data_IF_174561757761
#
_entry.id   IF_174561757761
#
_cell.length_a   1.000
_cell.length_b   1.000
_cell.length_c   1.000
_cell.angle_alpha   90.00
_cell.angle_beta   90.00
_cell.angle_gamma   90.00
#
_symmetry.space_group_name_H-M   'P 1'
#
loop_
_entity.id
_entity.type
_entity.pdbx_description
1 polymer ?
#
# COMPACT_ATOMS: atom_id res chain seq x y z
N UNK A 1 -8.60 -5.31 12.33
CA UNK A 1 -6.80 -4.96 12.09
C UNK A 1 -7.61 -3.76 11.84
N UNK A 2 -6.90 -2.62 12.58
CA UNK A 2 -6.61 -1.17 12.67
C UNK A 2 -6.15 -0.86 11.48
N UNK A 3 -6.23 0.69 11.22
CA UNK A 3 -5.60 1.32 10.56
C UNK A 3 -5.08 2.85 11.23
N UNK A 4 -3.99 3.02 10.69
CA UNK A 4 -3.20 4.95 11.46
C UNK A 4 -4.11 5.50 11.88
N UNK A 5 -5.33 5.83 10.84
CA UNK A 5 -5.90 6.50 11.23
C UNK A 5 -7.04 6.47 10.35
N UNK A 6 -8.15 7.10 10.62
CA UNK A 6 -9.38 7.30 9.66
C UNK A 6 -8.49 7.71 8.13
N UNK A 7 -9.07 6.87 6.39
CA UNK A 7 -8.93 8.03 5.62
C UNK A 7 -10.33 7.77 4.52
N UNK A 8 -10.34 9.28 3.96
CA UNK A 8 -11.84 9.25 2.81
C UNK A 8 -10.91 7.99 1.89
N UNK A 9 -12.18 7.51 1.11
CA UNK A 9 -12.06 6.47 0.10
C UNK A 9 -13.21 6.61 -0.88
N UNK A 10 -12.29 6.59 -2.13
CA UNK A 10 -13.77 6.18 -3.52
C UNK A 10 -14.22 5.21 -3.03
N UNK A 11 -15.64 4.77 -3.62
CA UNK A 11 -16.26 3.21 -3.73
C UNK A 11 -14.75 2.32 -4.85
N UNK A 12 -14.52 2.38 -5.30
CA UNK A 12 -13.51 1.71 -6.12
C UNK A 12 -12.42 1.47 -5.14
N UNK A 13 -11.77 2.59 -4.55
CA UNK A 13 -10.41 2.52 -3.39
C UNK A 13 -10.99 1.67 -2.53
N UNK A 14 -12.19 1.87 -2.10
CA UNK A 14 -12.46 0.82 -1.12
C UNK A 14 -12.82 -0.46 -1.03
N UNK A 15 -13.68 -0.91 -2.44
CA UNK A 15 -13.93 -2.32 -2.94
C UNK A 15 -12.33 -3.02 -3.05
N UNK A 16 -11.16 -2.43 -4.08
CA UNK A 16 -10.59 -2.90 -4.15
C UNK A 16 -9.52 -3.08 -2.42
N UNK A 17 -9.39 -2.34 -2.12
CA UNK A 17 -9.09 -2.14 -0.21
C UNK A 17 -9.29 -3.41 0.34
N UNK A 18 -10.83 -3.75 0.27
CA UNK A 18 -11.35 -4.92 0.98
C UNK A 18 -10.94 -6.05 0.61
N UNK A 19 -10.78 -6.37 -0.96
CA UNK A 19 -10.25 -7.60 -1.54
C UNK A 19 -9.18 -8.28 -1.59
N UNK A 20 -8.24 -6.59 -1.37
CA UNK A 20 -6.67 -6.74 -0.91
C UNK A 20 -6.04 -7.19 0.40
N UNK A 21 -6.88 -7.07 1.28
CA UNK A 21 -7.01 -7.04 2.71
C UNK A 21 -7.15 -8.83 2.89
N UNK A 22 -8.33 -9.36 2.40
CA UNK A 22 -8.86 -10.50 2.64
C UNK A 22 -7.96 -11.29 1.89
N UNK A 23 -7.72 -11.21 0.55
CA UNK A 23 -7.23 -12.04 -0.72
C UNK A 23 -5.35 -12.25 -0.62
N UNK A 24 -5.37 -11.03 -0.15
CA UNK A 24 -3.65 -10.87 -0.26
C UNK A 24 -3.00 -10.38 1.00
N UNK A 25 -3.35 -9.46 2.02
CA UNK A 25 -2.42 -9.13 3.09
C UNK A 25 -2.76 -9.90 4.33
N UNK A 26 -3.65 -10.60 4.76
CA UNK A 26 -4.04 -11.54 5.64
C UNK A 26 -3.58 -12.50 5.40
N UNK A 27 -3.47 -13.52 4.20
CA UNK A 27 -2.90 -14.85 4.25
C UNK A 27 -1.62 -14.55 3.88
N UNK A 28 -0.50 -13.21 3.27
CA UNK A 28 0.25 -13.12 3.01
C UNK A 28 1.27 -13.36 4.71
N UNK A 29 0.93 -12.64 5.41
CA UNK A 29 0.76 -12.28 6.73
C UNK A 29 0.60 -13.76 7.46
N UNK A 30 -0.55 -14.62 7.62
CA UNK A 30 -0.59 -15.66 7.82
C UNK A 30 0.39 -17.02 7.26
N UNK A 31 1.17 -16.78 6.34
CA UNK A 31 1.90 -17.68 5.46
C UNK A 31 3.54 -17.65 5.77
N UNK A 32 3.68 -16.12 6.20
CA UNK A 32 4.74 -15.77 6.61
C UNK A 32 5.12 -15.68 7.79
N UNK A 33 4.24 -15.41 8.59
CA UNK A 33 4.69 -15.37 10.52
C UNK A 33 3.55 -16.21 10.83
N UNK A 34 2.98 -16.91 10.74
CA UNK A 34 1.97 -17.53 11.28
C UNK A 34 0.82 -16.71 12.45
N UNK A 35 0.50 -15.51 11.47
CA UNK A 35 -0.28 -14.53 12.54
C UNK A 35 -0.67 -13.52 11.46
N UNK A 36 -1.61 -12.80 12.13
CA UNK A 36 -2.57 -11.45 10.79
C UNK A 36 -1.69 -10.18 11.22
N UNK A 37 -1.98 -9.41 10.28
CA UNK A 37 -1.75 -7.41 10.55
C UNK A 37 -3.04 -7.52 11.52
N UNK A 38 -2.30 -6.89 12.41
CA UNK A 38 -3.09 -5.78 13.44
C UNK A 38 -3.43 -4.50 12.90
N UNK A 39 -2.25 -4.10 12.81
CA UNK A 39 -2.53 -2.86 12.35
C UNK A 39 -1.91 -2.47 11.09
N UNK A 40 -2.54 -1.19 9.83
CA UNK A 40 -1.53 -1.03 8.77
C UNK A 40 -1.64 0.61 9.06
N UNK A 41 0.51 0.91 8.78
CA UNK A 41 0.19 2.24 8.73
C UNK A 41 0.81 3.11 7.65
N UNK A 42 -0.59 3.84 7.41
CA UNK A 42 -0.51 4.72 6.43
C UNK A 42 -0.14 6.22 6.27
N UNK A 43 -0.06 6.66 4.84
CA UNK A 43 0.27 8.29 4.87
C UNK A 43 -0.27 8.94 4.49
N UNK A 44 -1.49 8.55 4.10
CA UNK A 44 -3.16 8.65 3.56
C UNK A 44 -3.67 8.25 1.68
N UNK A 45 -4.90 9.38 1.76
CA UNK A 45 -6.05 8.29 0.59
C UNK A 45 -6.21 9.96 -0.16
N UNK A 46 -6.38 10.97 0.99
CA UNK A 46 -6.85 12.36 0.04
C UNK A 46 -5.97 13.17 -0.07
N UNK A 47 -5.58 13.98 -1.11
CA UNK A 47 -4.88 15.22 -1.01
C UNK A 47 -5.15 16.12 -2.33
N UNK A 48 -5.56 17.11 -2.17
CA UNK A 48 -6.15 17.73 -3.68
C UNK A 48 -4.97 18.83 -4.49
N UNK A 49 -4.19 17.98 -5.21
CA UNK A 49 -2.69 18.27 -6.09
C UNK A 49 -2.66 17.53 -7.34
N UNK A 50 -2.19 17.98 -8.47
CA UNK A 50 -0.79 17.38 -9.35
C UNK A 50 -0.29 16.84 -9.29
N UNK A 51 0.12 15.54 -10.33
CA UNK A 51 1.39 14.49 -9.84
C UNK A 51 2.48 15.91 -9.39
N UNK A 52 3.24 15.19 -8.42
CA UNK A 52 4.99 15.67 -7.82
C UNK A 52 4.00 17.52 -7.22
N UNK A 53 3.12 17.39 -7.28
CA UNK A 53 2.57 19.07 -7.00
C UNK A 53 2.93 20.03 -8.47
N UNK A 54 3.36 19.51 -9.36
CA UNK A 54 3.54 20.13 -11.06
C UNK A 54 2.50 20.70 -11.23
N UNK A 55 2.58 22.10 -11.76
CA UNK A 55 1.10 23.00 -12.07
C UNK A 55 1.16 22.47 -13.40
N UNK A 56 1.44 22.09 -14.19
CA UNK A 56 1.08 21.57 -15.18
C UNK A 56 0.95 19.88 -15.86
N UNK A 57 0.44 19.29 -14.88
CA UNK A 57 0.55 17.61 -14.86
C UNK A 57 -1.10 17.73 -14.21
N UNK A 58 -1.37 16.31 -14.67
CA UNK A 58 -2.18 15.88 -14.40
C UNK A 58 -2.71 15.95 -13.18
N UNK A 59 -4.25 15.31 -12.35
CA UNK A 59 -4.65 15.57 -11.00
C UNK A 59 -3.75 13.93 -10.61
N UNK A 60 -3.25 14.06 -8.98
CA UNK A 60 -3.10 13.00 -8.95
C UNK A 60 -4.46 12.05 -8.48
N UNK A 61 -4.22 10.79 -7.98
CA UNK A 61 -5.63 9.83 -7.70
C UNK A 61 -5.68 10.15 -6.41
N UNK A 62 -5.30 10.82 -5.62
CA UNK A 62 -5.28 11.04 -4.37
C UNK A 62 -6.17 12.45 -4.76
N UNK A 63 -5.98 13.37 -5.34
CA UNK A 63 -7.09 14.76 -5.12
C UNK A 63 -8.83 13.78 -5.79
N UNK A 64 -8.86 13.00 -5.79
CA UNK A 64 -9.70 12.52 -5.74
C UNK A 64 -10.45 11.08 -4.78
N UNK A 65 -9.43 10.88 -3.47
CA UNK A 65 -9.44 10.04 -3.09
C UNK A 65 -9.09 8.52 -3.14
N UNK A 66 -8.57 8.13 -4.17
CA UNK A 66 -9.03 7.06 -5.65
C UNK A 66 -7.71 6.15 -5.27
N UNK A 67 -6.41 6.51 -4.28
CA UNK A 67 -5.34 6.58 -3.92
C UNK A 67 -4.57 6.16 -2.50
N UNK A 68 -4.32 4.94 -1.97
CA UNK A 68 -4.02 5.20 -0.92
C UNK A 68 -2.30 4.57 -0.72
N UNK A 69 -1.37 5.54 0.12
CA UNK A 69 -0.52 4.86 0.37
C UNK A 69 0.38 4.35 2.03
N UNK A 70 0.49 3.09 1.36
CA UNK A 70 1.13 2.36 3.06
C UNK A 70 2.46 2.22 2.91
N UNK A 71 2.69 2.37 4.43
CA UNK A 71 4.29 2.83 4.52
C UNK A 71 4.41 1.27 5.51
N UNK A 72 3.55 0.45 6.47
CA UNK A 72 4.24 -0.38 6.88
C UNK A 72 2.89 -1.08 7.67
N UNK A 73 3.11 -2.19 8.49
CA UNK A 73 2.31 -3.03 9.12
C UNK A 73 2.31 -3.40 10.07
N UNK A 74 1.57 -3.70 11.34
CA UNK A 74 2.02 -4.28 12.43
C UNK A 74 1.12 -5.51 13.60
N UNK A 75 1.64 -6.63 13.57
CA UNK A 75 1.24 -8.05 13.36
C UNK A 75 0.80 -8.40 14.87
N UNK A 76 -0.01 -9.03 15.42
CA UNK A 76 -0.70 -8.83 16.19
C UNK A 76 0.14 -9.50 17.78
N UNK A 77 1.50 -10.05 17.71
CA UNK A 77 2.34 -9.79 18.82
C UNK A 77 2.86 -8.36 18.95
N UNK A 78 2.70 -7.32 18.19
CA UNK A 78 3.44 -5.81 17.97
C UNK A 78 4.49 -5.95 17.11
N UNK A 79 4.99 -6.70 16.62
CA UNK A 79 6.20 -7.10 15.36
C UNK A 79 5.90 -5.90 14.46
N UNK A 80 6.87 -5.20 14.06
CA UNK A 80 6.53 -3.79 13.03
C UNK A 80 7.05 -4.41 12.00
N UNK A 81 6.58 -4.04 10.89
CA UNK A 81 7.11 -3.99 9.64
C UNK A 81 7.18 -3.20 8.91
N UNK A 82 8.20 -2.23 8.63
CA UNK A 82 8.18 -0.71 7.90
C UNK A 82 8.60 -0.67 6.19
N UNK A 83 8.20 -0.08 5.34
CA UNK A 83 8.99 -0.41 3.93
C UNK A 83 10.10 -0.13 3.57
N UNK A 84 10.54 1.42 4.75
CA UNK A 84 11.55 1.76 4.24
C UNK A 84 12.99 1.01 4.91
N UNK A 85 12.63 0.51 5.87
CA UNK A 85 13.78 -0.39 6.56
C UNK A 85 13.90 -2.34 6.21
N UNK A 86 12.83 -2.41 5.91
CA UNK A 86 12.86 -4.17 5.97
C UNK A 86 12.46 -4.66 4.36
N UNK A 87 12.30 -3.78 3.44
CA UNK A 87 12.01 -3.73 2.12
C UNK A 87 13.34 -4.30 1.13
N UNK A 88 13.74 -5.44 0.60
CA UNK A 88 14.74 -6.09 0.04
C UNK A 88 15.66 -6.88 1.21
N UNK A 89 15.28 -7.01 2.47
CA UNK A 89 15.54 -8.21 3.50
C UNK A 89 15.60 -9.09 3.08
N UNK A 90 16.28 -9.97 2.88
CA UNK A 90 16.48 -11.58 2.81
C UNK A 90 15.39 -12.48 4.02
N UNK A 91 14.78 -11.75 5.16
CA UNK A 91 14.17 -12.35 6.44
C UNK A 91 12.54 -12.40 5.73
N UNK A 92 11.99 -12.67 6.39
CA UNK A 92 10.73 -13.00 6.37
C UNK A 92 9.70 -11.67 6.18
N UNK A 93 10.57 -10.45 6.71
CA UNK A 93 10.03 -9.32 6.42
C UNK A 93 10.05 -8.60 4.94
N UNK A 94 11.33 -8.92 4.16
CA UNK A 94 11.70 -8.25 2.98
C UNK A 94 10.41 -9.41 2.34
N UNK A 95 10.36 -10.78 2.58
CA UNK A 95 9.86 -11.48 1.58
C UNK A 95 8.32 -11.52 1.61
N UNK A 96 7.39 -10.92 2.69
CA UNK A 96 6.21 -10.73 3.42
C UNK A 96 5.74 -9.27 2.73
N UNK A 97 6.54 -8.31 2.52
CA UNK A 97 6.70 -6.50 1.53
C UNK A 97 6.64 -7.26 0.05
N UNK A 98 7.21 -8.02 0.18
CA UNK A 98 7.43 -8.57 -2.02
C UNK A 98 6.28 -9.20 -2.19
N UNK A 99 5.47 -9.97 -0.84
CA UNK A 99 4.04 -10.91 -1.37
C UNK A 99 2.59 -9.84 -1.49
N UNK A 100 3.24 -8.87 -0.30
CA UNK A 100 2.26 -8.16 -0.14
C UNK A 100 1.69 -6.88 -1.79
N UNK A 101 2.90 -6.55 -2.13
CA UNK A 101 2.94 -5.96 -3.25
C UNK A 101 2.54 -6.30 -4.52
N UNK A 102 2.77 -7.62 -4.98
CA UNK A 102 2.59 -8.80 -5.96
C UNK A 102 1.18 -8.77 -5.95
N UNK A 103 0.68 -8.96 -4.57
CA UNK A 103 -0.75 -9.47 -4.57
C UNK A 103 -1.63 -8.11 -4.44
N UNK A 104 -1.07 -6.94 -4.45
CA UNK A 104 -1.86 -5.88 -4.12
C UNK A 104 -2.17 -5.60 -6.06
N UNK A 105 -1.37 -5.60 -6.85
CA UNK A 105 -0.91 -5.18 -8.29
C UNK A 105 -2.33 -6.18 -8.77
N UNK A 106 -2.68 -7.58 -8.07
CA UNK A 106 -4.41 -7.99 -8.53
C UNK A 106 -5.12 -7.34 -8.61
N UNK A 107 -5.10 -6.22 -7.49
CA UNK A 107 -6.66 -5.62 -6.78
C UNK A 107 -6.30 -3.95 -6.94
N UNK A 108 -5.81 -3.27 -7.75
CA UNK A 108 -5.41 -1.90 -8.05
C UNK A 108 -4.33 -2.17 -9.28
N UNK A 109 -5.07 -0.62 -10.14
CA UNK A 109 -4.29 -0.50 -11.54
C UNK A 109 -3.19 -0.18 -11.29
N UNK A 110 -2.67 0.74 -10.29
CA UNK A 110 -1.46 1.07 -10.27
C UNK A 110 -1.05 0.91 -8.97
N UNK A 111 0.33 0.18 -8.54
CA UNK A 111 1.12 -0.08 -7.51
C UNK A 111 2.84 0.20 -7.48
N UNK A 112 3.01 1.03 -6.94
CA UNK A 112 4.59 2.14 -7.23
C UNK A 112 5.17 1.84 -5.62
N UNK A 113 6.03 0.87 -5.42
CA UNK A 113 6.72 0.79 -4.32
C UNK A 113 8.30 1.44 -4.21
N UNK A 114 9.21 0.36 -3.80
CA UNK A 114 10.73 1.04 -3.71
C UNK A 114 11.66 1.08 -5.21
N UNK A 115 10.98 -0.21 -5.84
CA UNK A 115 11.49 -0.26 -7.10
C UNK A 115 11.85 0.43 -8.05
N UNK A 116 10.14 1.39 -8.13
CA UNK A 116 9.86 2.52 -9.05
C UNK A 116 10.93 3.50 -9.00
N UNK A 117 10.95 4.60 -7.66
CA UNK A 117 11.44 5.55 -8.05
C UNK A 117 11.90 5.87 -6.66
N UNK A 118 12.56 7.10 -6.44
CA UNK A 118 13.24 7.82 -4.95
C UNK A 118 12.09 8.26 -4.06
N UNK A 119 11.08 8.43 -5.03
CA UNK A 119 9.82 9.35 -4.25
C UNK A 119 8.84 7.94 -3.52
N UNK A 120 8.44 7.33 -3.90
CA UNK A 120 8.07 6.03 -3.51
C UNK A 120 9.09 5.10 -2.55
N UNK A 121 9.70 5.24 -2.30
CA UNK A 121 10.88 4.38 -1.68
C UNK A 121 10.88 3.78 0.03
N UNK A 122 9.96 4.50 0.83
CA UNK A 122 9.20 4.15 1.91
C UNK A 122 7.27 3.87 2.04
N UNK A 123 7.05 4.31 0.75
CA UNK A 123 5.54 3.40 1.03
C UNK A 123 4.97 2.59 -0.40
N UNK A 124 4.29 2.19 -0.68
CA UNK A 124 3.80 1.37 -1.59
C UNK A 124 2.37 2.51 -1.94
N UNK A 125 2.32 3.22 -2.99
CA UNK A 125 1.35 3.91 -3.49
C UNK A 125 0.35 3.09 -4.88
N UNK A 126 -0.83 2.98 -3.77
CA UNK A 126 -2.14 2.20 -4.75
C UNK A 126 -3.34 2.96 -5.33
N UNK A 127 -3.24 2.43 -6.25
CA UNK A 127 -4.21 3.32 -6.83
C UNK A 127 -5.25 2.96 -7.56
N UNK A 128 -6.51 3.25 -8.38
CA UNK A 128 -7.53 2.66 -9.17
C UNK A 128 -7.68 3.49 -10.28
N UNK A 129 -6.33 4.20 -10.71
CA UNK A 129 -6.55 5.18 -11.77
C UNK A 129 -6.52 4.00 -13.37
N UNK A 130 -6.76 4.70 -14.18
CA UNK A 130 -7.08 4.13 -15.69
C UNK A 130 -5.45 3.16 -16.35
N UNK A 131 -4.41 3.33 -15.77
CA UNK A 131 -3.23 2.96 -15.82
C UNK A 131 -3.12 1.63 -15.49
N UNK A 132 -2.36 0.63 -15.66
CA UNK A 132 -1.85 -0.56 -14.98
C UNK A 132 -0.29 -0.77 -15.29
N UNK A 133 0.24 -0.54 -13.85
CA UNK A 133 1.53 -0.57 -13.55
C UNK A 133 1.64 -1.40 -12.17
N UNK A 134 2.39 -1.90 -12.11
CA UNK A 134 2.91 -2.91 -11.15
C UNK A 134 4.68 -2.63 -10.91
N UNK A 135 5.70 -2.18 -9.58
CA UNK A 135 6.78 -1.27 -10.02
C UNK A 135 6.84 -1.69 -8.57
#
# INVERSE_FOLDING_TARGET
MALSSSFLASCPLAVAYALFDIHTLQPAAQAVFGQRVARIDHLGSFACRNIYNRANSRLSQHATANALDIAGFRLADGQRINLLRDWGDSGDKGRFLTLVRDGACKNFSTVLGPQYNAAHRDHFHMDMGRWRVCR
#
